data_IF_141567588012
#
_entry.id   IF_141567588012
#
_cell.length_a   1.000
_cell.length_b   1.000
_cell.length_c   1.000
_cell.angle_alpha   90.00
_cell.angle_beta   90.00
_cell.angle_gamma   90.00
#
_symmetry.space_group_name_H-M   'P 1'
#
loop_
_entity.id
_entity.type
_entity.pdbx_description
1 polymer ?
#
# COMPACT_ATOMS: atom_id res chain seq x y z
N UNK A 1 -5.65 16.45 -24.00
CA UNK A 1 -6.45 17.61 -23.26
C UNK A 1 -4.86 18.03 -22.11
N UNK A 2 -4.76 19.49 -22.20
CA UNK A 2 -3.44 20.51 -21.70
C UNK A 2 -3.15 20.25 -20.25
N UNK A 3 -2.20 19.73 -20.14
CA UNK A 3 -1.60 20.01 -18.98
C UNK A 3 -0.58 21.26 -18.69
N UNK A 4 -0.88 22.27 -18.04
CA UNK A 4 -0.15 23.33 -18.26
C UNK A 4 0.97 23.40 -18.02
N UNK A 5 1.68 22.63 -17.26
CA UNK A 5 2.81 22.13 -17.16
C UNK A 5 3.48 20.65 -17.88
N UNK A 6 4.39 20.68 -18.23
CA UNK A 6 4.75 19.13 -18.90
C UNK A 6 4.80 18.11 -17.54
N UNK A 7 4.29 16.87 -17.47
CA UNK A 7 4.35 16.13 -16.63
C UNK A 7 5.59 15.53 -16.75
N UNK A 8 6.21 15.57 -15.35
CA UNK A 8 7.55 14.92 -15.33
C UNK A 8 8.51 14.56 -14.41
N UNK A 9 8.78 12.94 -14.55
CA UNK A 9 9.28 12.39 -13.48
C UNK A 9 8.26 11.25 -12.90
N UNK A 10 8.48 10.26 -11.89
CA UNK A 10 7.72 9.32 -11.27
C UNK A 10 6.22 9.88 -10.69
N UNK A 11 6.12 10.65 -10.64
CA UNK A 11 5.20 11.31 -9.59
C UNK A 11 5.16 12.19 -8.54
N UNK A 12 4.47 12.36 -7.25
CA UNK A 12 4.82 13.39 -6.13
C UNK A 12 4.38 13.04 -5.05
N UNK A 13 5.01 13.30 -3.79
CA UNK A 13 4.04 13.27 -2.62
C UNK A 13 3.83 14.62 -1.87
N UNK A 14 2.58 15.01 -1.28
CA UNK A 14 1.92 15.81 -0.45
C UNK A 14 2.22 15.80 1.29
N UNK A 15 3.13 16.97 1.63
CA UNK A 15 3.29 16.69 3.01
C UNK A 15 2.35 17.27 3.88
N UNK A 16 1.98 17.42 4.65
CA UNK A 16 1.03 17.01 5.90
C UNK A 16 0.59 18.75 5.47
N UNK A 17 1.48 19.65 5.87
CA UNK A 17 1.43 20.93 6.05
C UNK A 17 0.50 21.46 4.75
N UNK A 18 0.24 20.81 3.69
CA UNK A 18 -0.33 21.54 2.28
C UNK A 18 -1.60 21.28 1.96
N UNK A 19 -2.05 21.38 3.09
CA UNK A 19 -3.75 20.86 3.92
C UNK A 19 -4.55 19.98 2.49
N UNK A 20 -4.10 19.29 1.76
CA UNK A 20 -4.30 18.72 0.60
C UNK A 20 -5.07 17.59 0.83
N UNK A 21 -5.93 16.97 0.47
CA UNK A 21 -6.53 15.48 0.37
C UNK A 21 -5.54 14.49 0.04
N UNK A 22 -4.89 14.96 -1.07
CA UNK A 22 -4.07 13.91 -2.12
C UNK A 22 -2.63 13.64 -0.65
N UNK A 23 -2.23 12.60 -0.47
CA UNK A 23 -1.08 11.90 0.02
C UNK A 23 -0.10 11.80 -1.23
N UNK A 24 -0.17 12.03 -2.45
CA UNK A 24 0.33 11.89 -3.64
C UNK A 24 -0.19 11.36 -4.71
N UNK A 25 0.46 11.52 -6.09
CA UNK A 25 0.44 10.92 -7.19
C UNK A 25 1.18 10.22 -8.09
N UNK A 26 1.00 9.18 -8.61
CA UNK A 26 1.99 8.80 -9.59
C UNK A 26 1.60 9.15 -10.81
N UNK A 27 2.64 9.37 -11.92
CA UNK A 27 2.17 9.03 -13.34
C UNK A 27 2.76 8.00 -14.25
N UNK A 28 1.22 7.29 -13.46
CA UNK A 28 1.68 5.86 -14.39
C UNK A 28 1.75 5.60 -15.43
N UNK A 29 1.24 6.36 -16.66
CA UNK A 29 2.02 7.14 -17.98
C UNK A 29 3.28 6.65 -18.35
N UNK A 30 4.07 7.40 -17.61
CA UNK A 30 5.23 7.51 -17.68
C UNK A 30 6.02 6.80 -16.90
N UNK A 31 5.75 5.20 -15.76
CA UNK A 31 6.34 4.31 -15.54
C UNK A 31 6.05 3.78 -16.45
N UNK A 32 5.08 3.43 -16.91
CA UNK A 32 4.63 2.19 -17.70
C UNK A 32 3.85 3.11 -19.13
N UNK A 33 4.65 3.40 -20.44
CA UNK A 33 4.03 3.98 -21.29
C UNK A 33 2.72 3.64 -21.99
N UNK A 34 2.60 2.13 -22.10
CA UNK A 34 1.44 1.34 -22.73
C UNK A 34 -0.13 1.29 -21.79
N UNK A 35 0.31 1.96 -20.27
CA UNK A 35 -0.98 2.06 -19.37
C UNK A 35 -1.64 2.93 -19.79
N UNK A 36 -1.70 3.79 -20.97
CA UNK A 36 -2.63 4.83 -21.45
C UNK A 36 -2.59 5.46 -22.86
N UNK A 37 -3.46 5.61 -23.84
CA UNK A 37 -3.42 5.95 -24.53
C UNK A 37 -2.97 6.79 -24.91
N UNK A 38 -2.68 7.06 -26.50
CA UNK A 38 -1.44 8.42 -27.00
C UNK A 38 -2.21 9.71 -26.63
N UNK A 39 -1.17 10.44 -26.10
CA UNK A 39 -1.62 12.12 -26.10
C UNK A 39 -2.54 12.22 -24.98
N UNK A 40 -2.83 10.53 -24.15
CA UNK A 40 -3.29 10.69 -22.72
C UNK A 40 -2.39 10.53 -21.59
N UNK A 41 -2.14 10.96 -20.38
CA UNK A 41 -1.67 10.45 -19.21
C UNK A 41 -2.57 10.01 -17.81
N UNK A 42 -1.63 9.03 -18.01
CA UNK A 42 -2.69 8.09 -16.09
C UNK A 42 -1.88 8.82 -14.88
N UNK A 43 -3.12 9.22 -14.05
CA UNK A 43 -2.56 9.65 -13.08
C UNK A 43 -3.05 8.44 -12.12
N UNK A 44 -2.09 7.86 -10.85
CA UNK A 44 -3.17 7.46 -9.87
C UNK A 44 -2.86 8.09 -8.51
N UNK A 45 -3.87 8.84 -8.14
CA UNK A 45 -4.03 9.54 -6.96
C UNK A 45 -4.24 8.32 -5.90
N UNK A 46 -3.38 8.92 -4.50
CA UNK A 46 -3.79 8.35 -3.18
C UNK A 46 -4.16 9.24 -2.80
N UNK A 47 -5.62 9.08 -1.81
CA UNK A 47 -6.06 9.47 -0.40
C UNK A 47 -6.14 9.21 0.69
N UNK A 48 -6.68 9.14 1.85
CA UNK A 48 -6.53 9.20 3.39
C UNK A 48 -5.85 8.60 3.58
N UNK A 49 -5.82 7.53 4.33
CA UNK A 49 -4.11 7.28 5.26
C UNK A 49 -4.60 7.81 6.98
N UNK A 50 -3.25 7.80 7.13
CA UNK A 50 -3.47 8.76 8.93
C UNK A 50 -4.25 9.71 9.25
N UNK A 51 -3.93 10.74 7.78
CA UNK A 51 -4.62 12.12 8.06
C UNK A 51 -5.81 12.56 7.65
N UNK A 52 -6.34 11.12 7.09
CA UNK A 52 -8.23 11.19 6.66
C UNK A 52 -8.12 9.95 6.57
N UNK A 53 -8.78 9.25 7.61
CA UNK A 53 -9.23 7.71 7.90
C UNK A 53 -10.66 7.13 7.41
N UNK A 54 -11.57 8.76 7.51
CA UNK A 54 -12.16 8.49 7.26
C UNK A 54 -13.10 8.66 5.75
N UNK A 55 -11.70 8.81 5.30
CA UNK A 55 -12.27 9.24 3.22
C UNK A 55 -12.18 7.59 2.90
N UNK A 56 -12.12 6.46 3.40
CA UNK A 56 -12.56 4.88 2.56
C UNK A 56 -14.22 4.99 2.56
N UNK A 57 -15.01 5.93 3.30
CA UNK A 57 -16.37 5.74 3.31
C UNK A 57 -16.98 7.31 2.63
N UNK A 58 -16.07 8.15 2.14
CA UNK A 58 -16.85 8.92 1.68
C UNK A 58 -17.09 8.79 0.03
N UNK A 59 -18.42 9.63 -0.47
CA UNK A 59 -18.98 9.13 -1.68
C UNK A 59 -17.54 8.92 -2.93
N UNK A 60 -17.75 8.03 -3.90
CA UNK A 60 -16.66 8.83 -5.18
C UNK A 60 -16.42 10.30 -5.46
N UNK A 61 -17.85 10.63 -5.68
CA UNK A 61 -17.72 11.99 -6.26
C UNK A 61 -16.83 13.14 -5.86
N UNK A 62 -16.84 13.01 -3.94
CA UNK A 62 -16.44 13.33 -2.92
C UNK A 62 -14.72 13.66 -3.07
N UNK A 63 -14.45 12.10 -3.43
CA UNK A 63 -13.18 11.99 -3.48
C UNK A 63 -12.43 12.47 -4.74
N UNK A 64 -13.31 12.32 -5.91
CA UNK A 64 -12.65 12.99 -7.20
C UNK A 64 -12.51 14.16 -7.11
N UNK A 65 -13.59 15.03 -6.80
CA UNK A 65 -13.41 16.55 -6.72
C UNK A 65 -12.67 17.05 -6.01
N UNK A 66 -12.17 16.65 -4.91
CA UNK A 66 -11.38 16.73 -3.76
C UNK A 66 -9.85 16.69 -4.43
N UNK A 67 -9.20 15.48 -5.21
CA UNK A 67 -8.04 14.97 -6.00
C UNK A 67 -8.04 16.09 -7.17
N UNK A 68 -9.48 16.16 -7.70
CA UNK A 68 -9.14 17.36 -8.95
C UNK A 68 -8.37 19.13 -8.09
N UNK A 69 -8.92 19.27 -7.37
CA UNK A 69 -8.92 20.10 -6.56
C UNK A 69 -7.28 20.22 -6.73
N UNK A 70 -6.48 19.38 -5.73
CA UNK A 70 -5.23 19.12 -5.43
C UNK A 70 -4.59 19.20 -6.13
N UNK A 71 -4.96 18.39 -7.49
CA UNK A 71 -4.03 18.25 -8.69
C UNK A 71 -4.26 19.55 -9.65
N UNK A 72 -5.62 19.86 -9.07
CA UNK A 72 -4.77 21.62 -10.05
C UNK A 72 -3.79 22.53 -9.89
N UNK A 73 -4.17 22.47 -8.27
CA UNK A 73 -3.24 23.01 -7.45
C UNK A 73 -1.57 22.68 -7.43
N UNK A 74 -1.06 21.66 -7.94
CA UNK A 74 0.52 21.10 -7.93
C UNK A 74 0.69 21.57 -9.34
N UNK A 75 -0.29 20.88 -10.54
CA UNK A 75 0.01 20.40 -11.99
C UNK A 75 -0.56 21.48 -12.69
N UNK A 76 -1.59 22.16 -12.27
CA UNK A 76 -1.80 22.91 -13.42
C UNK A 76 -2.84 22.22 -14.34
N UNK A 77 -3.88 21.13 -13.84
CA UNK A 77 -4.23 20.71 -14.93
C UNK A 77 -5.91 21.46 -15.15
N UNK A 78 -5.57 21.52 -16.11
CA UNK A 78 -6.96 22.06 -16.99
C UNK A 78 -8.24 21.23 -18.31
N UNK A 79 -9.02 21.10 -17.55
CA UNK A 79 -10.10 20.79 -18.71
C UNK A 79 -10.76 19.74 -17.26
N UNK A 80 -11.66 18.70 -18.30
CA UNK A 80 -12.23 17.55 -17.29
C UNK A 80 -11.45 16.03 -17.77
N UNK A 81 -11.22 15.70 -16.03
CA UNK A 81 -10.65 14.69 -16.65
C UNK A 81 -11.33 13.22 -16.81
N UNK A 82 -11.23 12.26 -17.13
CA UNK A 82 -11.83 10.98 -17.64
C UNK A 82 -11.74 10.06 -15.81
N UNK A 83 -12.83 9.76 -15.11
CA UNK A 83 -12.53 9.24 -13.73
C UNK A 83 -12.54 7.00 -14.35
N UNK A 84 -11.65 7.06 -13.79
CA UNK A 84 -11.29 5.52 -14.42
C UNK A 84 -11.80 4.59 -13.34
N UNK A 85 -12.08 5.06 -12.25
CA UNK A 85 -12.63 4.41 -10.65
C UNK A 85 -12.02 4.65 -9.87
N UNK A 86 -12.46 4.37 -8.33
CA UNK A 86 -12.21 4.15 -7.36
C UNK A 86 -11.77 3.08 -6.34
N UNK A 87 -10.48 2.74 -5.99
CA UNK A 87 -10.34 1.55 -5.22
C UNK A 87 -10.12 1.94 -3.85
N UNK A 88 -10.66 0.90 -3.13
CA UNK A 88 -11.20 1.55 -1.34
C UNK A 88 -10.12 0.25 -0.33
N UNK A 89 -9.19 0.57 0.54
CA UNK A 89 -8.72 -0.19 1.12
C UNK A 89 -8.94 -0.04 2.21
N UNK A 90 -10.09 -0.07 3.42
CA UNK A 90 -10.01 0.06 5.18
C UNK A 90 -8.91 -0.26 5.92
N UNK A 91 -7.84 -1.04 4.87
CA UNK A 91 -6.65 -2.05 6.44
C UNK A 91 -5.78 -1.87 5.36
N UNK A 92 -5.14 -1.02 4.55
CA UNK A 92 -4.42 -1.04 3.52
C UNK A 92 -3.19 -1.00 3.97
N UNK A 93 -2.14 0.11 4.80
CA UNK A 93 -0.89 -0.29 5.06
C UNK A 93 -0.93 -0.60 6.76
N UNK A 94 -0.05 -1.48 7.82
CA UNK A 94 0.04 -2.02 8.82
C UNK A 94 0.86 -0.18 9.26
N UNK A 95 0.48 0.11 10.35
CA UNK A 95 1.23 1.68 11.01
C UNK A 95 1.92 0.87 12.26
N UNK A 96 2.98 0.23 12.05
CA UNK A 96 3.68 -0.58 13.31
C UNK A 96 3.96 0.83 14.48
N UNK A 97 3.20 0.48 15.58
CA UNK A 97 3.91 1.47 16.74
C UNK A 97 5.12 1.56 17.66
N UNK A 98 5.32 2.51 18.27
CA UNK A 98 6.44 2.62 18.62
C UNK A 98 6.55 0.73 19.55
N UNK A 99 5.80 0.14 19.77
CA UNK A 99 5.99 -0.99 20.60
C UNK A 99 5.76 -2.18 19.94
N UNK A 100 6.06 -2.13 18.46
CA UNK A 100 6.21 -2.77 17.74
C UNK A 100 6.78 -3.66 17.54
N UNK A 101 8.18 -3.39 17.45
CA UNK A 101 9.79 -4.02 17.71
C UNK A 101 9.11 -5.09 18.76
N UNK A 102 8.91 -4.76 20.10
CA UNK A 102 8.54 -5.29 21.17
C UNK A 102 7.51 -6.69 20.76
N UNK A 103 6.63 -6.53 20.36
CA UNK A 103 5.08 -6.47 20.13
C UNK A 103 5.33 -8.25 19.05
N UNK A 104 6.53 -8.00 18.19
CA UNK A 104 7.14 -8.93 17.51
C UNK A 104 7.70 -9.67 18.02
N UNK A 105 9.35 -9.36 18.93
CA UNK A 105 9.89 -9.58 19.17
C UNK A 105 9.20 -11.31 20.76
N UNK A 106 7.69 -11.09 21.63
CA UNK A 106 6.90 -11.40 21.97
C UNK A 106 6.30 -12.78 21.18
N UNK A 107 5.91 -11.79 19.94
CA UNK A 107 4.86 -13.44 19.00
C UNK A 107 5.68 -14.12 18.48
N UNK A 108 7.37 -13.71 17.92
CA UNK A 108 7.90 -14.94 17.88
C UNK A 108 8.72 -16.07 18.95
N UNK A 109 8.82 -15.37 20.32
CA UNK A 109 8.75 -16.25 21.27
C UNK A 109 7.70 -17.03 21.57
N UNK A 110 6.49 -17.11 21.47
CA UNK A 110 5.54 -17.90 21.64
C UNK A 110 5.14 -19.11 20.89
N UNK A 111 5.60 -18.41 19.52
CA UNK A 111 5.27 -19.11 17.98
C UNK A 111 6.43 -20.08 18.26
N UNK A 112 7.54 -20.03 18.90
CA UNK A 112 8.71 -20.75 19.06
C UNK A 112 8.21 -22.18 19.82
N UNK A 113 7.64 -22.04 20.38
CA UNK A 113 7.26 -22.76 21.46
C UNK A 113 5.78 -23.66 20.77
N UNK A 114 5.47 -23.48 19.69
CA UNK A 114 4.41 -24.33 18.69
C UNK A 114 5.00 -24.74 17.90
N UNK A 115 5.33 -26.28 17.85
CA UNK A 115 5.57 -26.96 16.58
C UNK A 115 4.76 -26.79 15.53
N UNK A 116 5.13 -26.11 13.88
CA UNK A 116 4.03 -26.48 13.29
C UNK A 116 3.27 -25.27 12.81
N UNK A 117 4.32 -24.05 13.77
CA UNK A 117 3.14 -22.43 13.87
C UNK A 117 4.14 -21.66 13.05
N UNK A 118 4.25 -21.14 11.91
CA UNK A 118 5.09 -19.93 11.63
C UNK A 118 3.94 -18.70 11.34
N UNK A 119 4.75 -17.27 11.33
CA UNK A 119 3.95 -16.29 11.11
C UNK A 119 4.42 -15.65 10.00
N UNK A 120 3.92 -15.32 8.75
CA UNK A 120 4.50 -14.41 7.78
C UNK A 120 3.68 -13.21 7.61
N UNK A 121 3.68 -11.98 6.38
CA UNK A 121 3.30 -10.97 6.34
C UNK A 121 3.45 -9.59 6.26
N UNK A 122 3.25 -8.79 5.89
CA UNK A 122 3.68 -7.11 5.94
C UNK A 122 3.65 -6.66 7.40
N UNK A 123 2.95 -7.21 8.64
CA UNK A 123 3.24 -6.99 9.98
C UNK A 123 4.03 -7.40 10.41
N UNK A 124 4.73 -8.11 10.12
CA UNK A 124 6.05 -8.82 10.41
C UNK A 124 7.71 -7.65 10.44
N UNK A 125 7.86 -7.98 9.50
CA UNK A 125 9.42 -7.27 9.27
C UNK A 125 9.37 -6.22 8.20
N UNK A 126 8.44 -5.76 7.90
CA UNK A 126 8.31 -4.57 6.69
C UNK A 126 6.89 -4.33 6.03
N UNK A 127 6.57 -3.48 5.49
CA UNK A 127 5.35 -3.52 4.84
C UNK A 127 5.60 -3.66 3.33
N UNK A 128 6.98 -3.90 3.17
CA UNK A 128 7.10 -3.83 1.35
C UNK A 128 6.51 -5.31 0.83
N UNK A 129 6.73 -5.15 -0.60
CA UNK A 129 5.84 -6.49 -1.01
C UNK A 129 7.87 -7.77 -0.78
N UNK A 130 8.48 -6.92 -1.40
CA UNK A 130 9.86 -7.72 -1.27
C UNK A 130 9.92 -8.61 0.85
N UNK A 131 9.65 -7.70 1.21
CA UNK A 131 9.45 -8.06 2.93
C UNK A 131 8.79 -8.69 3.13
N UNK A 132 7.57 -8.53 2.62
CA UNK A 132 6.64 -9.91 2.66
C UNK A 132 6.71 -10.91 2.23
N UNK A 133 7.11 -11.16 0.77
CA UNK A 133 8.04 -11.91 0.15
C UNK A 133 9.11 -13.05 1.27
N UNK A 134 9.83 -12.21 1.41
CA UNK A 134 10.75 -13.20 2.29
C UNK A 134 10.30 -13.13 3.65
N UNK A 135 9.60 -12.73 4.67
CA UNK A 135 8.69 -13.25 5.42
C UNK A 135 8.18 -14.25 4.86
N UNK A 136 7.55 -14.70 4.23
CA UNK A 136 6.52 -16.35 3.49
C UNK A 136 7.72 -17.09 3.26
N UNK A 137 9.22 -16.50 2.20
CA UNK A 137 10.06 -17.50 2.64
C UNK A 137 11.28 -18.00 3.73
N UNK A 138 10.87 -17.11 4.72
CA UNK A 138 11.53 -17.26 6.16
C UNK A 138 10.94 -18.20 7.26
N UNK A 139 8.99 -18.08 7.25
CA UNK A 139 7.87 -19.26 7.42
C UNK A 139 8.04 -20.34 7.26
N UNK A 140 7.87 -20.18 5.15
CA UNK A 140 8.17 -21.52 4.79
C UNK A 140 9.36 -22.46 5.70
N UNK A 141 10.93 -22.13 5.51
CA UNK A 141 11.96 -22.52 5.42
C UNK A 141 12.78 -23.09 7.46
N UNK A 142 11.37 -22.33 8.15
CA UNK A 142 11.31 -22.37 9.76
C UNK A 142 10.45 -23.52 9.94
N UNK A 143 9.46 -23.63 9.16
CA UNK A 143 8.38 -24.83 9.19
C UNK A 143 9.13 -26.10 8.86
N UNK A 144 9.92 -26.17 7.33
CA UNK A 144 10.83 -27.46 6.61
C UNK A 144 11.93 -27.85 7.84
N UNK A 145 12.26 -26.52 8.66
CA UNK A 145 13.36 -27.12 9.78
C UNK A 145 13.12 -27.57 10.96
N UNK A 146 11.69 -27.58 11.03
CA UNK A 146 11.58 -28.12 12.47
C UNK A 146 11.07 -29.34 12.72
N UNK A 147 12.26 -29.93 12.87
CA UNK A 147 12.51 -31.59 13.29
C UNK A 147 11.13 -32.02 14.51
N UNK A 148 10.65 -30.96 15.16
CA UNK A 148 9.92 -31.72 16.30
C UNK A 148 8.36 -32.26 15.31
N UNK A 149 8.40 -31.33 14.17
CA UNK A 149 7.41 -31.82 13.08
C UNK A 149 7.39 -33.56 12.50
N UNK A 150 8.48 -33.83 12.75
CA UNK A 150 9.16 -35.29 11.81
C UNK A 150 8.37 -36.19 13.03
N UNK A 151 8.48 -35.90 14.30
CA UNK A 151 7.86 -36.50 15.61
C UNK A 151 6.18 -36.69 15.94
N UNK A 152 5.90 -35.67 15.14
CA UNK A 152 4.43 -36.11 15.11
C UNK A 152 3.71 -36.91 13.96
N UNK A 153 3.53 -38.01 14.64
CA UNK A 153 3.06 -38.99 13.73
C UNK A 153 1.31 -38.73 13.39
N UNK A 154 1.46 -38.15 11.61
CA UNK A 154 0.35 -37.54 11.32
C UNK A 154 -0.50 -39.01 10.89
N UNK A 155 -0.79 -39.60 11.83
CA UNK A 155 -1.66 -40.91 11.92
C UNK A 155 -3.16 -40.29 11.16
N UNK A 156 -2.96 -40.10 9.72
CA UNK A 156 -4.56 -39.47 8.89
C UNK A 156 -5.09 -40.93 9.26
N UNK A 157 -6.37 -39.94 10.27
CA UNK A 157 -7.73 -40.86 10.37
C UNK A 157 -8.91 -41.12 9.39
#
# INVERSE_FOLDING_TARGET
RAVRRKIEGFGFLVPREEGMALLGCLFMSRLFPDRAPLGRELLQCMLGGRRWPAAVAEPDDTLFERALADLDRVLGISGEPLPLGIARYERAVPQPGRDHGRRIAELRRRIAERPGLALAGAYMDGVSVPESFASGQRAARDLAADERLCALDVSVG
#
